data_IF_052268275148
#
_entry.id   IF_052268275148
#
_cell.length_a   1.000
_cell.length_b   1.000
_cell.length_c   1.000
_cell.angle_alpha   90.00
_cell.angle_beta   90.00
_cell.angle_gamma   90.00
#
_symmetry.space_group_name_H-M   'P 1'
#
loop_
_entity.id
_entity.type
_entity.pdbx_description
1 polymer ?
#
# COMPACT_ATOMS: atom_id res chain seq x y z
N UNK A 1 -13.84 -21.49 15.64
CA UNK A 1 -13.41 -20.69 14.78
C UNK A 1 -13.59 -19.75 15.57
N UNK A 2 -13.01 -19.93 15.03
CA UNK A 2 -13.07 -18.99 14.71
C UNK A 2 -12.45 -18.56 14.38
N UNK A 3 -12.86 -18.76 13.89
CA UNK A 3 -12.05 -18.31 14.11
C UNK A 3 -11.47 -16.89 13.19
N UNK A 4 -10.75 -16.73 13.06
CA UNK A 4 -10.03 -15.41 13.00
C UNK A 4 -10.21 -14.52 12.29
N UNK A 5 -10.67 -12.57 12.23
CA UNK A 5 -11.08 -12.45 11.34
C UNK A 5 -9.30 -11.99 10.33
N UNK A 6 -8.82 -12.81 10.23
CA UNK A 6 -7.00 -12.47 9.45
C UNK A 6 -7.83 -13.01 8.33
N UNK A 7 -7.05 -12.16 7.25
CA UNK A 7 -7.06 -12.85 6.02
C UNK A 7 -5.69 -11.98 5.62
N UNK A 8 -4.58 -12.88 4.62
CA UNK A 8 -3.70 -12.58 4.07
C UNK A 8 -3.33 -13.02 2.60
N UNK A 9 -2.87 -11.55 1.68
CA UNK A 9 -3.19 -12.26 0.78
C UNK A 9 -1.52 -11.68 -0.07
N UNK A 10 -0.77 -12.51 -0.88
CA UNK A 10 0.72 -12.51 -1.20
C UNK A 10 0.59 -12.13 -2.28
N UNK A 11 1.59 -11.32 -3.14
CA UNK A 11 1.19 -10.89 -4.32
C UNK A 11 2.58 -10.35 -4.95
N UNK A 12 3.04 -10.60 -5.45
CA UNK A 12 4.66 -10.24 -5.93
C UNK A 12 4.30 -9.72 -7.91
N UNK A 13 5.23 -8.61 -7.92
CA UNK A 13 4.80 -8.16 -9.72
C UNK A 13 5.98 -7.35 -9.59
N UNK A 14 6.67 -7.61 -11.15
CA UNK A 14 7.71 -7.32 -11.33
C UNK A 14 7.42 -5.15 -10.96
N UNK A 15 9.05 -4.73 -10.99
CA UNK A 15 8.76 -3.19 -10.10
C UNK A 15 8.97 -2.49 -11.50
N UNK A 16 7.83 -2.20 -11.53
CA UNK A 16 7.50 -1.55 -13.08
C UNK A 16 6.27 -0.77 -13.04
N UNK A 17 6.35 0.80 -13.50
CA UNK A 17 5.13 1.16 -13.53
C UNK A 17 3.11 0.42 -13.77
N UNK A 18 3.64 -0.07 -15.15
CA UNK A 18 2.06 -0.76 -15.46
C UNK A 18 1.57 -1.71 -14.73
N UNK A 19 2.36 -2.15 -14.12
CA UNK A 19 2.00 -3.60 -12.05
C UNK A 19 1.91 -2.83 -11.18
N UNK A 20 1.98 -1.69 -11.17
CA UNK A 20 1.46 -0.71 -10.44
C UNK A 20 -0.61 -0.96 -10.02
N UNK A 21 -0.80 -0.78 -11.10
CA UNK A 21 -2.46 -1.41 -11.45
C UNK A 21 -2.92 -2.41 -10.50
N UNK A 22 -2.07 -3.29 -10.91
CA UNK A 22 -2.67 -4.63 -10.04
C UNK A 22 -2.86 -4.65 -8.77
N UNK A 23 -2.12 -3.63 -8.41
CA UNK A 23 -1.60 -4.23 -6.65
C UNK A 23 -3.11 -2.89 -6.44
N UNK A 24 -3.38 -1.84 -6.81
CA UNK A 24 -4.04 -0.90 -7.15
C UNK A 24 -5.68 -1.44 -6.71
N UNK A 25 -5.75 -2.30 -7.80
CA UNK A 25 -7.00 -2.76 -8.15
C UNK A 25 -7.06 -4.14 -7.16
N UNK A 26 -6.15 -4.58 -7.20
CA UNK A 26 -6.44 -5.65 -5.85
C UNK A 26 -6.81 -5.12 -4.43
N UNK A 27 -6.35 -4.30 -3.92
CA UNK A 27 -6.24 -3.44 -2.46
C UNK A 27 -8.16 -2.81 -2.81
N UNK A 28 -8.31 -2.32 -3.76
CA UNK A 28 -9.68 -2.10 -3.88
C UNK A 28 -10.65 -3.03 -3.79
N UNK A 29 -10.50 -4.19 -4.25
CA UNK A 29 -11.62 -5.04 -4.50
C UNK A 29 -12.01 -5.66 -2.86
N UNK A 30 -10.41 -5.93 -2.27
CA UNK A 30 -10.20 -6.07 -0.82
C UNK A 30 -11.10 -5.21 0.31
N UNK A 31 -10.51 -4.05 -0.30
CA UNK A 31 -11.41 -2.91 1.12
C UNK A 31 -13.02 -2.90 0.61
N UNK A 32 -13.33 -2.83 -0.91
CA UNK A 32 -14.69 -2.94 -0.88
C UNK A 32 -15.28 -3.81 -0.37
N UNK A 33 -15.10 -5.44 -0.05
CA UNK A 33 -15.41 -6.18 0.75
C UNK A 33 -15.36 -6.17 2.16
N UNK A 34 -14.82 -5.41 2.61
CA UNK A 34 -14.47 -5.21 3.85
C UNK A 34 -15.39 -3.88 4.50
N UNK A 35 -16.00 -3.58 3.76
CA UNK A 35 -16.64 -2.35 4.35
C UNK A 35 -16.18 -1.10 4.25
N UNK A 36 -15.16 -0.81 3.86
CA UNK A 36 -14.61 0.79 3.08
C UNK A 36 -15.47 1.42 2.17
N UNK A 37 -16.22 2.40 2.54
CA UNK A 37 -16.48 3.38 1.19
C UNK A 37 -16.18 3.86 0.46
N UNK A 38 -16.73 4.03 -0.68
CA UNK A 38 -16.28 4.22 -2.21
C UNK A 38 -14.96 5.36 -2.04
N UNK A 39 -15.40 6.55 -0.73
CA UNK A 39 -14.35 7.53 -0.53
C UNK A 39 -13.15 7.02 0.07
N UNK A 40 -13.09 5.99 1.16
CA UNK A 40 -12.38 5.51 1.71
C UNK A 40 -11.48 4.77 0.60
N UNK A 41 -12.38 4.40 -0.20
CA UNK A 41 -11.10 3.54 -1.37
C UNK A 41 -10.51 4.49 -2.05
N UNK A 42 -11.54 5.71 -2.48
CA UNK A 42 -10.48 6.02 -3.43
C UNK A 42 -9.21 6.56 -2.58
N UNK A 43 -9.02 7.27 -1.24
CA UNK A 43 -8.14 7.58 -0.75
C UNK A 43 -6.97 6.46 -0.56
N UNK A 44 -7.37 5.53 -0.17
CA UNK A 44 -6.59 4.32 -0.28
C UNK A 44 -5.91 4.02 -1.71
N UNK A 45 -6.72 4.03 -2.81
CA UNK A 45 -6.19 4.11 -4.16
C UNK A 45 -4.69 5.07 -4.08
N UNK A 46 -5.32 6.10 -3.85
CA UNK A 46 -4.14 7.23 -3.84
C UNK A 46 -2.73 6.99 -3.08
N UNK A 47 -3.13 6.63 -2.18
CA UNK A 47 -2.36 6.15 -1.06
C UNK A 47 -0.88 4.99 -1.89
N UNK A 48 -1.52 3.78 -2.48
CA UNK A 48 -0.90 2.74 -3.01
C UNK A 48 -0.60 3.50 -4.64
N UNK A 49 -0.91 4.60 -5.15
CA UNK A 49 -0.58 4.74 -6.33
C UNK A 49 1.00 5.43 -5.88
N UNK A 50 0.95 6.26 -5.04
CA UNK A 50 2.22 6.93 -4.43
C UNK A 50 3.26 6.00 -3.67
N UNK A 51 2.33 5.01 -3.26
CA UNK A 51 3.36 3.93 -2.54
C UNK A 51 4.16 3.00 -3.64
N UNK A 52 3.23 2.55 -4.67
CA UNK A 52 4.41 2.69 -6.09
C UNK A 52 5.20 3.25 -6.41
N UNK A 53 4.87 4.62 -6.22
CA UNK A 53 6.03 5.09 -7.44
C UNK A 53 7.52 5.09 -6.29
N UNK A 54 6.90 5.66 -4.85
CA UNK A 54 8.31 5.71 -4.19
C UNK A 54 9.40 4.16 -4.28
N UNK A 55 8.93 2.97 -4.65
CA UNK A 55 9.24 1.70 -4.19
C UNK A 55 10.03 1.75 -5.65
N UNK A 56 9.24 2.25 -7.31
CA UNK A 56 10.00 2.52 -8.41
C UNK A 56 11.23 3.32 -8.13
N UNK A 57 11.46 4.30 -7.05
CA UNK A 57 12.56 5.38 -7.29
C UNK A 57 14.39 4.74 -7.01
N UNK A 58 15.03 4.94 -7.59
CA UNK A 58 16.39 4.17 -7.32
C UNK A 58 16.77 3.60 -8.38
N UNK A 59 15.55 2.90 -9.51
CA UNK A 59 15.60 1.46 -9.95
C UNK A 59 16.63 2.24 -11.56
N UNK A 60 17.31 1.59 -11.92
CA UNK A 60 17.52 1.64 -13.38
C UNK A 60 16.91 1.16 -14.06
N UNK A 61 16.43 1.35 -15.45
CA UNK A 61 15.81 0.92 -16.49
C UNK A 61 15.91 -0.50 -17.01
N UNK A 62 17.37 -1.13 -16.98
CA UNK A 62 17.36 -2.26 -16.98
C UNK A 62 17.42 -3.50 -16.04
N UNK A 63 16.62 -2.66 -14.70
CA UNK A 63 16.67 -3.95 -13.43
C UNK A 63 15.70 -5.12 -13.67
N UNK A 64 16.11 -5.97 -12.70
CA UNK A 64 15.15 -7.43 -12.80
C UNK A 64 14.68 -7.67 -11.56
N UNK A 65 13.98 -6.16 -10.78
CA UNK A 65 13.64 -6.30 -9.38
C UNK A 65 12.24 -6.49 -9.37
N UNK A 66 11.77 -7.14 -8.50
CA UNK A 66 10.35 -7.28 -8.01
C UNK A 66 9.55 -6.62 -6.72
N UNK A 67 8.48 -6.08 -7.02
CA UNK A 67 7.79 -6.00 -5.59
C UNK A 67 6.55 -6.67 -5.24
N UNK A 68 7.27 -6.94 -3.65
CA UNK A 68 6.39 -8.18 -2.61
C UNK A 68 5.40 -7.20 -2.09
N UNK A 69 4.19 -7.80 -2.09
CA UNK A 69 2.95 -6.69 -1.53
C UNK A 69 2.08 -7.81 -0.74
N UNK A 70 2.27 -7.64 0.59
CA UNK A 70 1.36 -8.45 1.62
C UNK A 70 -0.18 -7.58 1.73
N UNK A 71 -1.12 -8.02 1.80
CA UNK A 71 -2.48 -7.71 2.04
C UNK A 71 -2.59 -8.24 3.00
N UNK A 72 -3.18 -7.54 4.12
CA UNK A 72 -3.70 -8.17 5.56
C UNK A 72 -4.57 -7.28 6.11
N UNK A 73 -5.93 -7.93 6.14
CA UNK A 73 -7.50 -7.64 6.78
C UNK A 73 -7.30 -8.29 8.29
N UNK A 74 -7.04 -7.71 9.43
CA UNK A 74 -7.23 -7.96 10.37
C UNK A 74 -7.89 -7.24 11.68
N UNK A 75 -9.04 -7.73 12.16
CA UNK A 75 -10.41 -6.32 13.08
C UNK A 75 -10.70 -5.66 12.07
N UNK A 76 -10.98 -6.08 10.53
CA UNK A 76 -11.38 -5.21 10.09
C UNK A 76 -11.02 -3.96 9.08
N UNK A 77 -9.34 -3.83 9.76
CA UNK A 77 -8.35 -2.91 9.47
C UNK A 77 -7.45 -3.36 8.19
N UNK A 78 -7.58 -2.43 7.35
CA UNK A 78 -6.55 -3.15 6.03
C UNK A 78 -4.68 -2.73 6.26
N UNK A 79 -4.11 -3.45 6.12
CA UNK A 79 -2.74 -3.10 6.09
C UNK A 79 -2.15 -3.35 4.57
N UNK A 80 -1.33 -3.19 4.01
CA UNK A 80 -0.59 -3.10 3.21
C UNK A 80 0.78 -3.09 3.11
N UNK A 81 1.44 -4.16 3.22
CA UNK A 81 3.19 -3.79 3.34
C UNK A 81 3.79 -4.69 2.06
N UNK A 82 5.03 -3.64 1.59
CA UNK A 82 5.43 -3.60 0.23
C UNK A 82 6.48 -3.82 0.32
N UNK A 83 7.67 -4.05 -0.70
CA UNK A 83 8.95 -4.71 -0.54
C UNK A 83 9.46 -4.60 -1.68
N UNK A 84 10.41 -3.73 -2.09
CA UNK A 84 11.21 -4.01 -3.34
C UNK A 84 12.32 -4.88 -3.18
N UNK A 85 12.68 -5.61 -4.12
CA UNK A 85 13.78 -6.22 -4.14
C UNK A 85 15.11 -4.90 -4.39
N UNK A 86 16.38 -5.96 -5.25
CA UNK A 86 17.24 -5.15 -5.29
C UNK A 86 17.10 -4.46 -5.93
N UNK A 87 18.18 -2.86 -5.82
CA UNK A 87 18.12 -1.73 -6.40
C UNK A 87 19.01 -0.53 -5.14
N UNK A 88 18.77 0.78 -5.71
CA UNK A 88 19.24 1.77 -4.42
C UNK A 88 18.68 2.06 -3.53
N UNK A 89 18.92 2.19 -2.50
CA UNK A 89 18.01 3.20 -1.40
C UNK A 89 17.01 4.00 -2.52
N UNK A 90 15.73 4.30 -1.75
CA UNK A 90 15.09 5.28 -1.75
C UNK A 90 15.31 6.72 -1.75
N UNK A 91 15.20 8.00 -2.50
CA UNK A 91 15.98 8.62 -2.58
C UNK A 91 14.69 9.67 -1.42
N UNK A 92 15.77 10.45 -0.54
CA UNK A 92 14.58 11.37 0.48
C UNK A 92 13.78 12.17 -0.38
N UNK A 93 13.80 12.85 -1.33
CA UNK A 93 12.98 13.72 -2.06
C UNK A 93 11.81 12.95 -2.57
N UNK A 94 12.08 11.60 -2.95
CA UNK A 94 10.66 10.40 -2.54
C UNK A 94 9.88 10.34 -1.50
N UNK A 95 10.73 10.00 -0.60
CA UNK A 95 10.12 9.84 0.75
C UNK A 95 9.84 11.26 1.28
N UNK A 96 9.89 12.39 0.83
CA UNK A 96 9.23 13.71 1.03
C UNK A 96 7.80 13.86 0.61
N UNK A 97 8.34 13.14 -0.50
CA UNK A 97 7.08 14.16 -1.55
C UNK A 97 5.73 12.27 -1.00
N UNK A 98 6.49 11.31 -0.24
CA UNK A 98 5.31 10.63 -0.09
C UNK A 98 4.69 10.36 0.86
N UNK A 99 5.57 11.38 1.59
CA UNK A 99 5.03 11.62 3.29
C UNK A 99 3.46 12.44 3.04
N UNK A 100 4.26 13.73 2.01
CA UNK A 100 3.16 14.87 2.06
C UNK A 100 2.05 14.68 1.50
N UNK A 101 2.09 13.24 1.08
CA UNK A 101 0.73 13.13 0.55
C UNK A 101 -0.31 12.07 1.24
N UNK A 102 1.11 10.49 1.68
CA UNK A 102 0.17 10.23 2.38
C UNK A 102 -0.53 10.03 3.84
N UNK A 103 0.13 11.00 4.25
CA UNK A 103 -0.28 11.74 5.76
C UNK A 103 -1.80 12.14 5.91
N UNK A 104 -2.24 13.03 4.47
CA UNK A 104 -3.83 13.21 4.36
C UNK A 104 -5.11 11.65 4.28
N UNK A 105 -4.10 10.57 3.46
CA UNK A 105 -4.80 9.35 3.18
C UNK A 105 -4.90 8.25 3.68
N UNK A 106 -3.99 7.68 4.66
CA UNK A 106 -4.58 6.96 5.59
C UNK A 106 -4.30 7.15 7.07
N UNK A 107 -4.59 5.88 7.80
CA UNK A 107 -4.71 6.22 8.93
C UNK A 107 -2.82 6.39 9.89
N UNK A 108 -1.98 5.42 9.21
CA UNK A 108 -0.47 5.71 9.48
C UNK A 108 -0.20 5.02 8.65
N UNK A 109 1.57 4.85 8.74
CA UNK A 109 2.13 4.36 7.34
C UNK A 109 3.39 4.77 8.26
N UNK A 110 4.60 3.72 7.62
CA UNK A 110 5.55 3.80 7.63
C UNK A 110 6.79 3.47 6.41
N UNK A 111 7.75 3.90 6.29
CA UNK A 111 8.58 3.93 5.13
C UNK A 111 10.22 3.60 6.19
N UNK A 112 10.75 2.51 5.63
CA UNK A 112 11.86 2.35 5.64
C UNK A 112 13.12 2.60 4.20
N UNK A 113 13.64 3.88 3.61
CA UNK A 113 14.32 4.17 2.48
C UNK A 113 15.68 2.97 2.37
N UNK A 114 16.08 3.19 3.24
CA UNK A 114 17.44 2.22 3.20
C UNK A 114 17.14 0.23 2.47
N UNK A 115 15.64 -0.23 2.79
CA UNK A 115 15.19 -1.18 2.68
C UNK A 115 14.43 -1.55 1.76
N UNK A 116 14.37 0.07 0.64
CA UNK A 116 12.68 -0.19 -0.09
C UNK A 116 11.65 -0.54 0.37
N UNK A 117 10.80 -0.31 1.81
CA UNK A 117 9.95 -1.25 2.32
C UNK A 117 9.12 -0.06 2.85
N UNK A 118 7.78 -0.46 3.25
CA UNK A 118 6.44 0.68 3.27
C UNK A 118 5.54 0.03 3.90
N UNK A 119 4.53 0.82 4.87
CA UNK A 119 3.48 -0.12 4.76
C UNK A 119 2.59 0.45 5.37
N UNK A 120 1.21 0.46 4.51
CA UNK A 120 0.59 1.07 4.92
C UNK A 120 -1.00 0.72 5.95
N UNK A 121 -1.63 1.49 6.38
CA UNK A 121 -2.91 1.04 7.15
C UNK A 121 -4.23 2.06 6.98
N UNK A 122 -5.12 1.44 6.84
CA UNK A 122 -6.22 2.18 6.61
C UNK A 122 -7.15 1.15 7.28
N UNK A 123 -8.28 2.04 8.48
CA UNK A 123 -9.43 1.13 9.00
C UNK A 123 -10.66 2.20 8.47
N UNK A 124 -11.66 1.44 8.13
CA UNK A 124 -13.14 1.91 8.08
C UNK A 124 -13.70 2.82 8.75
N UNK A 125 -14.14 4.01 8.58
CA UNK A 125 -15.10 4.54 9.58
C UNK A 125 -16.03 4.00 9.86
N UNK A 126 -16.07 3.80 11.60
CA UNK A 126 -17.46 3.02 12.29
C UNK A 126 -18.79 3.79 11.23
N UNK A 127 -19.74 3.10 11.02
CA UNK A 127 -21.04 3.88 10.40
C UNK A 127 -21.72 4.58 11.84
N UNK A 128 -21.29 4.09 13.09
CA UNK A 128 -22.36 4.56 13.64
C UNK A 128 -21.45 6.08 14.15
N UNK A 129 -20.27 6.73 14.06
CA UNK A 129 -20.17 7.56 13.75
C UNK A 129 -20.25 8.56 12.98
N UNK A 130 -20.83 8.69 12.16
CA UNK A 130 -21.22 9.31 10.64
C UNK A 130 -22.89 10.19 11.46
N UNK A 131 -22.99 10.54 12.42
CA UNK A 131 -24.31 11.00 12.98
C UNK A 131 -24.25 13.05 12.92
#
# INVERSE_FOLDING_TARGET
MHETDASEILLRVPARAPYARIVRVGAAALALRHGMSFGEIDDLRLAIDEAMIVLLDGLPDDHDSDIDVVFRITDGRFELEATRGEGEDVGEAAVHRFDAIASGLVDDYDIDPSHAWLRLRKTPADPDEDD
#
